data_IF_671712957834
#
_entry.id   IF_671712957834
#
_cell.length_a   1.000
_cell.length_b   1.000
_cell.length_c   1.000
_cell.angle_alpha   90.00
_cell.angle_beta   90.00
_cell.angle_gamma   90.00
#
_symmetry.space_group_name_H-M   'P 1'
#
loop_
_entity.id
_entity.type
_entity.pdbx_description
1 polymer ?
#
# COMPACT_ATOMS: atom_id res chain seq x y z
N UNK A 1 7.19 -15.73 21.78
CA UNK A 1 6.25 -14.86 21.02
C UNK A 1 6.94 -13.33 21.07
N UNK A 2 7.63 -13.13 22.19
CA UNK A 2 8.49 -11.98 22.39
C UNK A 2 10.04 -11.76 21.49
N UNK A 3 10.49 -12.90 21.11
CA UNK A 3 11.26 -12.75 20.06
C UNK A 3 10.79 -12.47 18.73
N UNK A 4 9.91 -12.70 18.55
CA UNK A 4 9.13 -12.14 17.44
C UNK A 4 8.95 -11.29 16.65
N UNK A 5 8.60 -10.57 18.20
CA UNK A 5 8.02 -9.10 18.43
C UNK A 5 9.56 -8.12 18.29
N UNK A 6 10.21 -8.78 19.01
CA UNK A 6 12.16 -8.04 19.17
C UNK A 6 12.76 -8.40 17.21
N UNK A 7 12.44 -9.35 17.11
CA UNK A 7 12.77 -9.49 15.26
C UNK A 7 12.15 -8.56 14.77
N UNK A 8 10.26 -8.28 14.74
CA UNK A 8 9.87 -7.36 14.08
C UNK A 8 10.31 -5.70 14.16
N UNK A 9 10.48 -5.24 15.10
CA UNK A 9 10.94 -3.99 15.44
C UNK A 9 12.26 -3.86 15.05
N UNK A 10 13.07 -4.66 15.00
CA UNK A 10 14.75 -4.72 14.42
C UNK A 10 14.39 -4.89 13.09
N UNK A 11 13.51 -4.88 12.67
CA UNK A 11 13.23 -5.14 10.88
C UNK A 11 13.18 -3.26 10.58
N UNK A 12 11.95 -3.05 11.04
CA UNK A 12 11.53 -1.63 11.32
C UNK A 12 12.31 -0.72 11.68
N UNK A 13 13.51 -0.83 12.31
CA UNK A 13 14.55 -0.21 12.60
C UNK A 13 15.23 0.10 11.54
N UNK A 14 15.81 -0.80 10.66
CA UNK A 14 16.40 -0.99 9.62
C UNK A 14 15.41 -0.09 8.44
N UNK A 15 14.28 -0.37 8.28
CA UNK A 15 13.66 0.63 7.60
C UNK A 15 13.68 2.29 7.65
N UNK A 16 14.18 2.45 8.67
CA UNK A 16 13.91 4.04 9.31
C UNK A 16 15.36 4.34 8.59
N UNK A 17 16.31 4.10 8.71
CA UNK A 17 17.52 4.07 8.53
C UNK A 17 17.69 4.23 7.25
N UNK A 18 17.52 2.82 6.54
CA UNK A 18 17.64 2.95 5.32
C UNK A 18 16.44 3.87 4.32
N UNK A 19 15.08 4.20 5.02
CA UNK A 19 14.59 5.21 4.31
C UNK A 19 13.60 4.48 2.98
N UNK A 20 12.64 5.71 2.49
CA UNK A 20 11.95 5.27 0.92
C UNK A 20 12.59 4.52 0.26
N UNK A 21 12.39 3.52 -0.79
CA UNK A 21 13.70 3.73 -1.57
C UNK A 21 12.25 3.70 -3.05
N UNK A 22 13.26 4.78 -4.25
CA UNK A 22 11.90 4.89 -4.92
C UNK A 22 11.79 3.53 -6.16
N UNK A 23 12.95 2.81 -6.13
CA UNK A 23 12.52 1.60 -6.68
C UNK A 23 12.10 0.74 -6.94
N UNK A 24 11.66 0.43 -5.14
CA UNK A 24 10.44 -0.25 -4.83
C UNK A 24 9.01 0.01 -4.93
N UNK A 25 8.89 1.84 -5.05
CA UNK A 25 7.70 1.73 -5.42
C UNK A 25 7.41 1.76 -6.82
N UNK A 26 8.34 2.38 -7.88
CA UNK A 26 8.81 1.95 -8.91
C UNK A 26 8.09 0.49 -9.69
N UNK A 27 9.05 -0.45 -9.03
CA UNK A 27 8.55 -2.35 -8.94
C UNK A 27 6.97 -2.58 -8.67
N UNK A 28 6.58 -1.99 -7.35
CA UNK A 28 4.65 -2.25 -7.02
C UNK A 28 4.07 -1.77 -8.08
N UNK A 29 4.34 -0.15 -8.42
CA UNK A 29 3.60 0.15 -9.82
C UNK A 29 3.53 -0.48 -10.32
N UNK A 30 4.83 -1.30 -11.40
CA UNK A 30 4.74 -2.07 -12.18
C UNK A 30 4.00 -2.77 -12.30
N UNK A 31 3.91 -3.72 -10.86
CA UNK A 31 3.31 -4.99 -10.35
C UNK A 31 1.51 -5.12 -10.33
N UNK A 32 1.49 -3.66 -10.02
CA UNK A 32 -0.03 -3.54 -9.86
C UNK A 32 -0.46 -3.07 -11.39
N UNK A 33 0.55 -2.39 -12.15
CA UNK A 33 -0.16 -2.22 -13.50
C UNK A 33 -0.81 -3.11 -14.43
N UNK A 34 0.21 -4.16 -14.32
CA UNK A 34 0.12 -5.85 -14.80
C UNK A 34 -1.22 -6.34 -14.17
N UNK A 35 -1.06 -6.55 -12.83
CA UNK A 35 -2.30 -7.34 -12.34
C UNK A 35 -3.78 -6.54 -12.56
N UNK A 36 -3.75 -4.71 -12.90
CA UNK A 36 -4.88 -4.67 -13.44
C UNK A 36 -5.17 -4.06 -15.06
N UNK A 37 -4.18 -4.35 -15.82
CA UNK A 37 -4.17 -4.56 -17.16
C UNK A 37 -4.83 -5.90 -17.49
N UNK A 38 -4.07 -7.01 -17.03
CA UNK A 38 -4.65 -8.16 -16.95
C UNK A 38 -5.12 -9.27 -15.88
N UNK A 39 -6.29 -8.49 -14.83
CA UNK A 39 -7.27 -8.79 -14.45
C UNK A 39 -7.98 -10.15 -14.64
N UNK A 40 -8.36 -11.12 -13.99
CA UNK A 40 -9.14 -12.38 -14.79
C UNK A 40 -10.91 -11.62 -14.65
N UNK A 41 -11.69 -11.78 -15.30
CA UNK A 41 -13.39 -11.48 -14.92
C UNK A 41 -13.54 -12.22 -13.47
N UNK A 42 -13.96 -11.40 -12.69
CA UNK A 42 -14.57 -11.32 -11.68
C UNK A 42 -15.51 -11.73 -11.65
N UNK A 43 -16.94 -12.43 -10.64
CA UNK A 43 -18.17 -12.57 -10.28
C UNK A 43 -19.07 -11.34 -10.69
N UNK A 44 -19.87 -10.70 -11.29
CA UNK A 44 -20.31 -9.22 -11.40
C UNK A 44 -21.07 -8.63 -10.22
N UNK A 45 -21.29 -8.94 -8.85
CA UNK A 45 -21.34 -8.92 -7.50
C UNK A 45 -20.54 -8.28 -7.16
N UNK A 46 -19.04 -9.16 -6.97
CA UNK A 46 -18.22 -8.29 -6.32
C UNK A 46 -17.52 -6.98 -7.46
N UNK A 47 -17.85 -7.12 -8.17
CA UNK A 47 -17.17 -6.30 -9.37
C UNK A 47 -17.60 -4.93 -9.21
N UNK A 48 -19.32 -4.82 -8.81
CA UNK A 48 -20.48 -4.06 -8.36
C UNK A 48 -19.90 -3.18 -6.86
N UNK A 49 -19.88 -4.17 -6.02
CA UNK A 49 -19.45 -3.49 -4.93
C UNK A 49 -18.44 -3.09 -4.34
N UNK A 50 -17.15 -3.37 -5.34
CA UNK A 50 -16.02 -2.75 -5.49
C UNK A 50 -16.12 -1.67 -5.69
N UNK A 51 -16.60 -1.51 -7.19
CA UNK A 51 -16.40 -0.09 -7.76
C UNK A 51 -17.50 0.76 -7.03
N UNK A 52 -18.54 0.56 -6.52
CA UNK A 52 -19.58 1.48 -5.43
C UNK A 52 -18.78 1.75 -4.48
N UNK A 53 -17.88 0.68 -3.88
CA UNK A 53 -16.95 1.29 -2.58
C UNK A 53 -15.92 2.54 -3.54
N UNK A 54 -15.24 2.53 -4.68
CA UNK A 54 -14.78 3.44 -5.02
C UNK A 54 -15.53 4.60 -5.22
N UNK A 55 -16.66 4.61 -5.34
CA UNK A 55 -17.22 5.78 -5.81
C UNK A 55 -17.34 6.77 -4.53
N UNK A 56 -17.62 6.11 -3.38
CA UNK A 56 -17.74 6.90 -2.02
C UNK A 56 -16.23 7.68 -1.40
N UNK A 57 -15.29 6.83 -2.25
CA UNK A 57 -13.91 7.31 -2.17
C UNK A 57 -12.70 8.44 -2.88
N UNK A 58 -13.20 8.26 -4.15
CA UNK A 58 -12.50 8.71 -5.20
C UNK A 58 -13.63 9.34 -6.71
N UNK A 59 -12.94 10.29 -7.15
CA UNK A 59 -13.63 11.03 -7.89
C UNK A 59 -14.11 10.16 -9.23
N UNK A 60 -15.36 10.75 -10.18
CA UNK A 60 -15.76 9.61 -11.00
C UNK A 60 -14.36 9.32 -12.09
N UNK A 61 -13.26 10.14 -12.69
CA UNK A 61 -12.70 9.71 -12.89
C UNK A 61 -11.40 8.08 -12.64
N UNK A 62 -11.05 7.74 -11.67
CA UNK A 62 -10.45 7.35 -10.12
C UNK A 62 -11.73 5.69 -9.96
N UNK A 63 -12.43 5.86 -10.54
CA UNK A 63 -13.71 4.82 -9.49
C UNK A 63 -13.06 3.12 -10.15
N UNK A 64 -12.24 3.41 -11.18
CA UNK A 64 -11.69 1.92 -11.74
C UNK A 64 -10.37 1.73 -11.04
N UNK A 65 -9.68 2.58 -11.04
CA UNK A 65 -8.40 2.75 -10.81
C UNK A 65 -7.58 3.11 -9.51
N UNK A 66 -8.23 3.80 -8.62
CA UNK A 66 -7.99 4.35 -8.09
C UNK A 66 -7.18 3.88 -6.37
N UNK A 67 -8.18 2.11 -6.14
CA UNK A 67 -7.78 1.50 -5.26
C UNK A 67 -6.07 0.80 -5.82
N UNK A 68 -6.56 0.14 -6.97
CA UNK A 68 -5.66 -0.16 -7.92
C UNK A 68 -3.99 0.16 -7.98
N UNK A 69 -3.79 1.18 -8.62
CA UNK A 69 -3.00 2.05 -9.29
C UNK A 69 -2.18 3.07 -7.91
N UNK A 70 -0.86 2.66 -7.35
CA UNK A 70 -0.04 3.32 -6.69
C UNK A 70 0.08 4.96 -7.56
N UNK A 71 -0.10 6.25 -7.30
CA UNK A 71 -0.13 7.12 -8.35
C UNK A 71 0.97 7.86 -7.67
N UNK A 72 1.50 7.75 -6.81
CA UNK A 72 2.52 9.04 -5.90
C UNK A 72 3.11 8.52 -4.99
N UNK A 73 4.42 8.55 -5.77
CA UNK A 73 5.53 8.55 -4.40
C UNK A 73 6.07 9.57 -3.49
N UNK A 74 5.36 9.32 -2.18
CA UNK A 74 5.79 10.53 -1.02
C UNK A 74 6.84 9.65 -0.23
N UNK A 75 7.82 9.84 -0.71
CA UNK A 75 8.68 9.44 0.72
C UNK A 75 9.12 10.09 1.94
N UNK A 76 8.67 11.34 2.59
CA UNK A 76 8.21 11.98 3.48
C UNK A 76 7.12 11.52 4.46
N UNK A 77 5.92 11.30 3.45
CA UNK A 77 4.76 10.04 4.51
C UNK A 77 5.10 8.97 4.52
N UNK A 78 5.87 8.13 3.58
CA UNK A 78 6.74 6.93 4.28
C UNK A 78 7.42 7.03 5.43
N UNK A 79 8.05 8.16 5.21
CA UNK A 79 9.16 7.62 6.59
C UNK A 79 8.43 8.25 8.00
N UNK A 80 7.29 9.34 7.88
CA UNK A 80 7.07 9.69 8.85
C UNK A 80 5.88 8.13 9.51
N UNK A 81 5.14 7.36 8.40
CA UNK A 81 4.31 6.59 9.14
C UNK A 81 5.67 5.33 9.70
N UNK A 82 6.50 5.25 9.51
CA UNK A 82 7.55 4.20 9.42
C UNK A 82 7.94 5.06 11.03
N UNK A 83 8.44 5.51 11.36
CA UNK A 83 8.34 6.53 12.86
C UNK A 83 7.63 6.56 13.78
N UNK A 84 6.21 5.60 13.13
CA UNK A 84 5.29 6.15 13.95
C UNK A 84 4.70 4.58 14.29
N UNK A 85 6.00 3.95 13.64
CA UNK A 85 5.81 2.21 14.10
C UNK A 85 6.50 2.19 14.95
N UNK A 86 6.22 2.38 16.61
CA UNK A 86 7.51 1.89 17.73
C UNK A 86 6.99 1.15 18.33
N UNK A 87 7.41 0.34 19.81
CA UNK A 87 7.51 -0.58 20.79
C UNK A 87 6.36 0.55 21.67
N UNK A 88 6.57 1.37 21.49
CA UNK A 88 5.60 2.68 22.61
C UNK A 88 4.35 2.57 22.46
N UNK A 89 3.74 2.65 20.05
CA UNK A 89 2.65 2.25 20.09
C UNK A 89 1.81 1.38 19.67
N UNK A 90 2.36 0.09 20.11
CA UNK A 90 2.27 -1.21 19.52
C UNK A 90 1.06 -1.59 20.88
N UNK A 91 -0.24 -2.03 20.29
CA UNK A 91 -1.41 -2.47 21.17
C UNK A 91 -1.26 -4.06 21.76
#
# INVERSE_FOLDING_TARGET
>A
MQDVVGLLFKYINLLQQSGASKWIFDELSAVCEVTFHYQDKVPPIDYVVTVAANMETYPPQDWLVGESLPSNFNPEIIQMTLKELSPKTVR
#
